data_IF_831160901016
#
_entry.id   IF_831160901016
#
_cell.length_a   1.000
_cell.length_b   1.000
_cell.length_c   1.000
_cell.angle_alpha   90.00
_cell.angle_beta   90.00
_cell.angle_gamma   90.00
#
_symmetry.space_group_name_H-M   'P 1'
#
loop_
_entity.id
_entity.type
_entity.pdbx_description
1 polymer ?
#
# COMPACT_ATOMS: atom_id res chain seq x y z
N UNK A 1 -7.93 22.67 6.21
CA UNK A 1 -8.05 21.97 4.72
C UNK A 1 -7.54 20.46 5.28
N UNK A 2 -8.14 19.62 5.21
CA UNK A 2 -7.17 18.05 4.99
C UNK A 2 -6.86 17.81 4.03
N UNK A 3 -5.61 17.66 4.02
CA UNK A 3 -4.75 17.37 2.97
C UNK A 3 -5.65 15.89 2.55
N UNK A 4 -6.12 15.20 1.13
CA UNK A 4 -7.03 14.00 0.90
C UNK A 4 -5.50 12.91 1.08
N UNK A 5 -6.46 12.04 2.01
CA UNK A 5 -5.14 10.56 2.13
C UNK A 5 -4.84 10.27 0.91
N UNK A 6 -3.81 10.46 0.52
CA UNK A 6 -2.59 10.84 -1.03
C UNK A 6 -2.81 9.16 -0.89
N UNK A 7 -2.87 8.32 -0.33
CA UNK A 7 -3.71 6.58 -0.47
C UNK A 7 -5.05 6.09 0.04
N UNK A 8 -6.05 5.48 -1.12
CA UNK A 8 -7.38 5.17 -0.34
C UNK A 8 -7.11 4.57 0.81
N UNK A 9 -7.91 4.29 1.83
CA UNK A 9 -7.84 3.34 2.76
C UNK A 9 -7.93 1.93 2.44
N UNK A 10 -8.31 1.68 1.68
CA UNK A 10 -8.80 0.35 1.08
C UNK A 10 -7.38 -0.01 -0.08
N UNK A 11 -6.92 0.62 -0.66
CA UNK A 11 -5.31 0.10 -0.94
C UNK A 11 -4.51 -0.35 0.22
N UNK A 12 -4.30 0.99 1.07
CA UNK A 12 -3.65 0.47 2.34
C UNK A 12 -3.74 -0.63 2.88
N UNK A 13 -5.09 -1.67 2.86
CA UNK A 13 -5.56 -2.68 3.68
C UNK A 13 -5.01 -3.90 2.79
N UNK A 14 -5.23 -3.77 1.18
CA UNK A 14 -5.08 -4.50 0.47
C UNK A 14 -3.74 -4.63 0.26
N UNK A 15 -3.00 -3.88 0.42
CA UNK A 15 -1.42 -4.31 0.66
C UNK A 15 -0.98 -4.36 1.84
N UNK A 16 -1.71 -4.11 2.98
CA UNK A 16 -1.79 -4.71 4.38
C UNK A 16 -1.76 -6.56 4.25
N UNK A 17 -3.07 -6.99 3.98
CA UNK A 17 -3.36 -7.86 3.44
C UNK A 17 -2.20 -8.68 2.67
N UNK A 18 -1.81 -8.59 1.12
CA UNK A 18 -1.10 -9.31 0.87
C UNK A 18 0.38 -9.53 1.42
N UNK A 19 1.20 -8.61 2.44
CA UNK A 19 2.34 -8.44 3.21
C UNK A 19 2.00 -9.73 4.11
N UNK A 20 1.02 -9.51 4.64
CA UNK A 20 0.46 -10.56 5.48
C UNK A 20 -0.17 -11.95 4.88
N UNK A 21 0.21 -11.81 3.93
CA UNK A 21 -0.32 -13.65 3.27
C UNK A 21 0.88 -13.92 2.50
N UNK A 22 2.39 -13.05 3.11
CA UNK A 22 3.71 -13.26 2.84
C UNK A 22 4.17 -13.00 1.41
N UNK A 23 3.19 -12.08 0.64
CA UNK A 23 3.81 -11.91 -0.65
C UNK A 23 4.94 -10.77 -0.80
N UNK A 24 5.66 -10.78 -1.37
CA UNK A 24 6.45 -10.08 -1.82
C UNK A 24 6.52 -7.85 -1.75
N UNK A 25 6.73 -7.85 -1.52
CA UNK A 25 6.75 -5.84 -2.12
C UNK A 25 6.10 -5.52 -3.65
N UNK A 26 7.41 -7.00 -4.40
CA UNK A 26 7.53 -6.37 -5.41
C UNK A 26 6.23 -7.26 -6.38
N UNK A 27 5.66 -8.23 -5.76
CA UNK A 27 4.52 -9.38 -6.51
C UNK A 27 3.34 -8.65 -5.77
N UNK A 28 3.26 -7.80 -4.65
CA UNK A 28 2.48 -6.76 -4.45
C UNK A 28 2.12 -5.36 -5.43
N UNK A 29 3.13 -4.65 -5.97
CA UNK A 29 3.06 -3.73 -6.87
C UNK A 29 2.48 -4.32 -8.45
N UNK A 30 3.46 -5.70 -8.62
CA UNK A 30 2.57 -6.18 -9.93
C UNK A 30 1.19 -6.23 -9.67
N UNK A 31 0.88 -6.66 -8.62
CA UNK A 31 -1.04 -6.77 -8.50
C UNK A 31 -1.78 -5.44 -8.25
N UNK A 32 -0.96 -4.92 -7.96
CA UNK A 32 -1.23 -3.22 -7.97
C UNK A 32 -1.56 -2.79 -9.35
N UNK A 33 -0.76 -2.90 -9.95
CA UNK A 33 -0.49 -2.33 -11.34
C UNK A 33 -1.24 -2.56 -12.42
N UNK A 34 -1.57 -4.73 -11.97
CA UNK A 34 -2.71 -5.72 -12.83
C UNK A 34 -3.82 -5.06 -12.44
N UNK A 35 -4.46 -4.35 -11.52
CA UNK A 35 -5.70 -3.76 -11.01
C UNK A 35 -5.86 -2.71 -11.64
N UNK A 36 -5.17 -1.42 -11.95
CA UNK A 36 -5.14 -0.45 -12.45
C UNK A 36 -5.47 0.37 -11.45
N UNK A 37 -5.08 0.23 -10.04
CA UNK A 37 -5.20 0.98 -8.99
C UNK A 37 -4.22 1.72 -8.63
N UNK A 38 -4.67 3.21 -8.68
CA UNK A 38 -3.75 4.76 -8.82
C UNK A 38 -2.96 5.10 -7.79
N UNK A 39 -1.67 5.38 -8.37
CA UNK A 39 -0.51 5.63 -6.87
C UNK A 39 -1.03 6.84 -6.24
N UNK A 40 -0.79 7.03 -4.91
CA UNK A 40 -1.28 8.06 -4.01
C UNK A 40 -0.68 9.21 -4.58
N UNK A 41 0.30 9.64 -5.93
CA UNK A 41 0.40 11.27 -6.44
C UNK A 41 -0.46 11.21 -7.83
N UNK A 42 -0.91 10.41 -7.98
CA UNK A 42 -1.84 9.80 -9.37
C UNK A 42 -0.50 9.15 -10.20
N UNK A 43 0.63 9.21 -10.18
CA UNK A 43 1.28 8.32 -10.94
C UNK A 43 1.00 7.09 -11.25
N UNK A 44 1.30 6.78 -12.67
CA UNK A 44 0.44 5.40 -13.22
C UNK A 44 0.63 3.88 -12.90
N UNK A 45 2.18 4.15 -12.26
CA UNK A 45 2.83 2.81 -11.69
C UNK A 45 3.51 2.61 -10.04
N UNK A 46 2.83 1.94 -9.42
CA UNK A 46 3.63 1.02 -8.50
C UNK A 46 4.81 0.20 -8.45
N UNK A 47 5.66 0.83 -7.74
CA UNK A 47 6.97 0.32 -7.58
C UNK A 47 7.23 -0.20 -6.26
N UNK A 48 8.27 -1.65 -5.89
CA UNK A 48 7.93 -1.93 -4.87
C UNK A 48 8.50 -0.84 -3.44
N UNK A 49 8.85 0.28 -3.39
CA UNK A 49 9.59 1.24 -3.09
C UNK A 49 8.36 1.96 -2.39
N UNK A 50 7.30 2.11 -3.51
CA UNK A 50 6.28 2.68 -3.52
C UNK A 50 5.65 1.71 -1.91
N UNK A 51 5.22 0.60 -2.14
CA UNK A 51 4.87 -0.35 -1.15
C UNK A 51 5.55 -0.34 0.35
N UNK A 52 7.08 -0.28 0.20
CA UNK A 52 7.92 -0.18 1.14
C UNK A 52 7.00 1.74 1.96
N UNK A 53 7.64 2.38 1.16
CA UNK A 53 7.03 3.46 2.09
C UNK A 53 5.49 3.56 2.40
N UNK A 54 4.98 3.30 1.92
CA UNK A 54 3.23 2.86 1.93
C UNK A 54 3.08 2.38 3.69
N UNK A 55 3.97 1.01 3.50
CA UNK A 55 3.90 0.44 4.73
C UNK A 55 4.59 0.58 6.34
N UNK A 56 5.90 1.75 5.71
CA UNK A 56 6.05 2.62 6.81
C UNK A 56 5.44 4.08 7.62
N UNK A 57 4.59 4.10 6.57
CA UNK A 57 3.32 5.27 7.36
C UNK A 57 2.46 4.71 8.65
N UNK A 58 2.35 6.00 9.42
CA UNK A 58 1.85 5.76 11.07
C UNK A 58 0.73 4.75 10.61
N UNK A 59 -0.15 4.73 9.81
CA UNK A 59 -1.55 4.08 9.38
C UNK A 59 -0.96 2.38 8.99
N UNK A 60 -0.09 2.24 8.01
CA UNK A 60 0.86 0.98 7.10
C UNK A 60 1.33 0.66 8.70
N UNK A 61 2.50 0.98 9.53
CA UNK A 61 2.46 0.65 10.85
C UNK A 61 1.30 0.30 11.96
N UNK A 62 0.67 1.05 12.05
CA UNK A 62 -0.61 0.55 13.32
C UNK A 62 -1.32 -0.84 12.24
N UNK A 63 -1.55 -0.95 10.92
CA UNK A 63 -2.27 -1.84 10.78
C UNK A 63 -1.77 -3.20 10.96
N UNK A 64 -0.51 -3.21 10.01
CA UNK A 64 0.99 -4.42 11.18
C UNK A 64 0.98 -4.23 12.18
N UNK A 65 1.11 -3.71 12.86
CA UNK A 65 1.22 -3.98 14.89
C UNK A 65 -0.03 -4.73 15.39
N UNK A 66 -1.49 -4.34 14.52
CA UNK A 66 -3.18 -5.03 15.53
C UNK A 66 -2.61 -6.44 16.06
N UNK A 67 -2.00 -7.44 15.27
CA UNK A 67 -1.93 -8.45 15.64
C UNK A 67 -0.46 -9.16 15.91
N UNK A 68 0.38 -8.35 17.19
CA UNK A 68 1.22 -9.28 17.16
C UNK A 68 1.11 -9.70 18.87
#
# INVERSE_FOLDING_TARGET
MSRPRACSDDTLLLVVQLVRAGWSQRAISEVLNGLDIPTPNDCSHWYASYVCRLLQTRDGRRLLAVIS
#
